data_IF_080763997909
#
_entry.id   IF_080763997909
#
_cell.length_a   1.000
_cell.length_b   1.000
_cell.length_c   1.000
_cell.angle_alpha   90.00
_cell.angle_beta   90.00
_cell.angle_gamma   90.00
#
_symmetry.space_group_name_H-M   'P 1'
#
loop_
_entity.id
_entity.type
_entity.pdbx_description
1 polymer ?
#
# COMPACT_ATOMS: atom_id res chain seq x y z
N UNK A 1 -10.27 -10.92 12.26
CA UNK A 1 -10.05 -12.64 11.88
C UNK A 1 -11.46 -13.36 12.43
N UNK A 2 -12.18 -13.35 13.53
CA UNK A 2 -13.14 -13.72 13.97
C UNK A 2 -14.14 -14.30 12.69
N UNK A 3 -14.33 -12.93 12.19
CA UNK A 3 -15.55 -12.87 10.74
C UNK A 3 -14.98 -12.80 9.84
N UNK A 4 -13.71 -13.36 9.62
CA UNK A 4 -12.74 -13.99 8.23
C UNK A 4 -12.97 -14.98 8.49
N UNK A 5 -12.88 -15.72 9.32
CA UNK A 5 -12.58 -17.26 9.60
C UNK A 5 -14.35 -18.07 9.87
N UNK A 6 -15.31 -16.84 10.22
CA UNK A 6 -16.32 -17.46 10.03
C UNK A 6 -17.40 -17.44 8.34
N UNK A 7 -16.36 -16.71 7.76
CA UNK A 7 -16.84 -16.56 5.84
C UNK A 7 -15.57 -17.94 5.38
N UNK A 8 -15.11 -18.33 6.58
CA UNK A 8 -15.01 -19.84 5.91
C UNK A 8 -12.84 -19.16 5.05
N UNK A 9 -12.97 -18.12 5.83
CA UNK A 9 -11.40 -18.04 4.75
C UNK A 9 -10.30 -18.25 6.09
N UNK A 10 -9.39 -18.89 5.19
CA UNK A 10 -8.07 -19.19 6.10
C UNK A 10 -7.42 -17.49 5.99
N UNK A 11 -7.24 -17.90 8.06
CA UNK A 11 -6.10 -16.38 8.43
C UNK A 11 -5.39 -16.66 8.99
N UNK A 12 -4.60 -16.26 8.52
CA UNK A 12 -2.93 -15.86 8.48
C UNK A 12 -2.67 -14.81 9.49
N UNK A 13 -1.88 -14.56 10.63
CA UNK A 13 -1.45 -13.55 11.25
C UNK A 13 0.18 -13.15 11.79
N UNK A 14 0.19 -12.42 11.35
CA UNK A 14 1.84 -11.46 11.84
C UNK A 14 1.90 -10.72 12.39
N UNK A 15 1.41 -10.92 14.42
CA UNK A 15 1.88 -10.19 14.96
C UNK A 15 2.95 -9.58 15.54
N UNK A 16 3.70 -8.67 15.00
CA UNK A 16 4.99 -8.41 14.83
C UNK A 16 5.93 -7.98 16.19
N UNK A 17 4.91 -7.58 17.57
CA UNK A 17 5.76 -7.39 18.45
C UNK A 17 5.63 -9.05 18.97
N UNK A 18 4.34 -9.71 19.15
CA UNK A 18 4.43 -11.26 19.51
C UNK A 18 5.40 -12.10 19.16
N UNK A 19 6.10 -12.09 17.78
CA UNK A 19 6.97 -12.49 16.93
C UNK A 19 8.20 -12.50 17.57
N UNK A 20 8.20 -11.20 17.90
CA UNK A 20 9.49 -10.30 18.39
C UNK A 20 10.64 -9.80 17.46
N UNK A 21 9.32 -9.34 16.23
CA UNK A 21 10.03 -9.46 14.19
C UNK A 21 10.98 -8.49 14.47
N UNK A 22 12.34 -8.64 13.80
CA UNK A 22 13.47 -7.71 14.07
C UNK A 22 13.31 -7.14 13.08
N UNK A 23 13.00 -5.62 13.13
CA UNK A 23 12.79 -4.36 12.23
C UNK A 23 14.27 -4.02 11.14
N UNK A 24 15.30 -3.99 11.94
CA UNK A 24 16.30 -3.73 11.07
C UNK A 24 16.85 -4.19 9.73
N UNK A 25 17.26 -3.96 8.72
CA UNK A 25 17.31 -4.75 7.66
C UNK A 25 19.07 -4.57 7.54
N UNK A 26 19.66 -5.81 7.67
CA UNK A 26 21.03 -5.92 7.48
C UNK A 26 21.87 -7.04 6.84
N UNK A 27 22.91 -7.33 7.10
CA UNK A 27 23.65 -7.88 6.25
C UNK A 27 23.14 -9.44 7.08
N UNK A 28 22.74 -9.60 7.82
CA UNK A 28 21.92 -10.89 8.82
C UNK A 28 20.54 -11.45 7.94
N UNK A 29 19.82 -10.83 7.12
CA UNK A 29 19.38 -11.22 6.38
C UNK A 29 19.34 -12.06 5.74
N UNK A 30 20.38 -12.30 4.96
CA UNK A 30 21.38 -13.20 4.07
C UNK A 30 22.03 -14.51 4.82
N UNK A 31 21.74 -15.67 4.40
CA UNK A 31 22.17 -16.81 4.91
C UNK A 31 23.42 -17.28 3.58
N UNK A 32 24.86 -17.70 4.66
CA UNK A 32 26.16 -17.57 3.67
C UNK A 32 26.65 -16.67 3.25
N UNK A 33 27.48 -16.67 1.93
CA UNK A 33 28.07 -15.49 1.76
C UNK A 33 27.62 -14.14 1.09
N UNK A 34 28.00 -13.13 1.33
CA UNK A 34 27.61 -12.04 0.12
C UNK A 34 28.34 -12.35 -1.01
N UNK A 35 27.50 -11.56 -1.86
CA UNK A 35 28.03 -11.50 -3.43
C UNK A 35 29.58 -10.55 -3.47
N UNK A 36 28.98 -9.02 -2.88
CA UNK A 36 30.06 -8.27 -3.06
C UNK A 36 30.17 -7.84 -1.57
N UNK A 37 31.06 -8.66 -0.84
CA UNK A 37 31.22 -8.01 0.95
C UNK A 37 31.66 -6.68 0.74
N UNK A 38 33.16 -6.27 -0.04
CA UNK A 38 33.18 -5.23 0.18
C UNK A 38 32.77 -4.00 -0.62
N UNK A 39 31.41 -4.05 -0.50
CA UNK A 39 30.76 -2.84 -1.36
C UNK A 39 29.20 -3.39 -1.01
N UNK A 40 28.86 -3.67 -0.09
CA UNK A 40 27.21 -4.57 0.17
C UNK A 40 26.27 -3.23 -0.13
N UNK A 41 25.49 -3.57 -1.04
CA UNK A 41 24.25 -3.47 -1.70
C UNK A 41 23.23 -4.15 -0.74
N UNK A 42 22.13 -3.42 -0.21
CA UNK A 42 21.33 -4.58 0.43
C UNK A 42 20.18 -5.01 -0.67
N UNK A 43 19.92 -4.09 -1.45
CA UNK A 43 19.32 -4.28 -2.47
C UNK A 43 19.16 -5.11 -3.32
N UNK A 44 20.58 -5.48 -3.88
CA UNK A 44 21.26 -6.26 -4.66
C UNK A 44 21.42 -7.25 -4.21
N UNK A 45 22.08 -7.02 -2.85
CA UNK A 45 22.25 -8.53 -2.17
C UNK A 45 20.94 -9.49 -1.40
N UNK A 46 20.13 -8.94 -1.28
CA UNK A 46 18.92 -9.64 -0.90
C UNK A 46 18.29 -9.77 -2.54
N UNK A 47 18.34 -9.67 -3.43
CA UNK A 47 17.73 -10.15 -4.92
C UNK A 47 18.51 -11.15 -4.72
N UNK A 48 19.91 -11.11 -4.81
CA UNK A 48 20.48 -12.62 -5.14
C UNK A 48 20.14 -13.42 -4.73
N UNK A 49 20.14 -13.24 -2.92
CA UNK A 49 19.99 -13.96 -1.91
C UNK A 49 18.37 -14.97 -2.62
N UNK A 50 17.35 -13.98 -2.55
CA UNK A 50 16.05 -14.15 -2.89
C UNK A 50 15.98 -15.61 -3.69
N UNK A 51 16.19 -15.25 -5.08
CA UNK A 51 17.08 -15.81 -6.41
C UNK A 51 17.47 -17.18 -6.08
N UNK A 52 18.34 -17.29 -4.99
CA UNK A 52 19.22 -18.53 -5.04
C UNK A 52 18.34 -19.45 -3.45
N UNK A 53 17.18 -18.79 -2.64
CA UNK A 53 16.64 -19.56 -1.67
C UNK A 53 17.63 -18.90 -0.62
N UNK A 54 18.28 -18.05 0.04
CA UNK A 54 19.03 -17.84 1.22
C UNK A 54 19.09 -16.70 1.81
N UNK A 55 17.78 -16.05 1.83
CA UNK A 55 17.43 -14.76 2.51
C UNK A 55 16.74 -15.76 3.84
N UNK A 56 17.07 -15.24 5.13
CA UNK A 56 16.68 -15.53 6.27
C UNK A 56 15.36 -16.44 6.60
N UNK A 57 15.10 -17.16 7.30
CA UNK A 57 14.02 -18.38 7.69
C UNK A 57 12.44 -17.87 7.77
N UNK A 58 13.04 -15.97 8.80
CA UNK A 58 12.01 -15.21 9.17
C UNK A 58 11.31 -14.23 7.93
N UNK A 59 12.11 -13.66 6.71
CA UNK A 59 11.53 -13.50 6.00
C UNK A 59 11.09 -14.50 5.21
N UNK A 60 11.59 -14.98 4.85
CA UNK A 60 10.74 -16.56 4.09
C UNK A 60 9.61 -16.85 4.55
N UNK A 61 8.86 -17.40 5.71
CA UNK A 61 8.09 -17.37 6.34
C UNK A 61 7.24 -16.15 6.11
N UNK A 62 7.34 -14.75 6.72
CA UNK A 62 6.56 -14.05 6.08
C UNK A 62 6.28 -13.77 4.50
N UNK A 63 7.48 -13.70 3.61
CA UNK A 63 7.02 -14.16 2.05
C UNK A 63 5.76 -15.31 1.70
N UNK A 64 6.23 -16.47 2.14
CA UNK A 64 5.13 -17.28 2.35
C UNK A 64 3.77 -17.05 2.50
N UNK A 65 3.57 -16.10 3.71
CA UNK A 65 2.42 -15.63 3.81
C UNK A 65 1.17 -14.17 3.00
N UNK A 66 2.38 -13.97 2.73
CA UNK A 66 1.87 -12.79 1.29
C UNK A 66 1.96 -13.18 0.09
N UNK A 67 2.64 -15.00 -0.41
CA UNK A 67 2.01 -15.38 -1.53
C UNK A 67 0.67 -15.98 -1.30
N UNK A 68 0.27 -17.08 -0.42
CA UNK A 68 -0.69 -17.37 0.11
C UNK A 68 -2.07 -16.46 0.13
N UNK A 69 -1.63 -14.88 0.38
CA UNK A 69 -2.86 -14.17 0.99
C UNK A 69 -3.72 -13.69 -0.34
N UNK A 70 -4.93 -13.53 -0.83
CA UNK A 70 -5.87 -12.98 -1.38
C UNK A 70 -6.12 -11.40 -0.98
N UNK A 71 -5.99 -11.67 0.09
CA UNK A 71 -6.18 -10.32 0.95
C UNK A 71 -5.03 -9.99 1.98
N UNK A 72 -4.20 -8.73 2.26
CA UNK A 72 -3.33 -8.36 3.04
C UNK A 72 -3.88 -7.30 4.14
N UNK A 73 -4.33 -7.17 5.28
CA UNK A 73 -4.96 -6.10 6.26
C UNK A 73 -3.71 -5.32 7.12
N UNK A 74 -3.12 -4.31 6.79
CA UNK A 74 -2.34 -3.83 7.64
C UNK A 74 -2.87 -3.20 8.73
N UNK A 75 -2.74 -3.62 10.50
CA UNK A 75 -3.82 -2.99 11.49
C UNK A 75 -2.65 -2.11 12.20
N UNK A 76 -2.74 -1.10 12.13
CA UNK A 76 -1.70 -0.43 12.99
C UNK A 76 -2.35 0.77 14.12
N UNK A 77 -1.56 1.48 14.74
CA UNK A 77 -1.86 3.03 15.32
C UNK A 77 -0.78 3.53 14.30
N UNK A 78 -1.43 4.70 13.97
CA UNK A 78 -0.71 5.94 12.95
C UNK A 78 0.39 6.29 14.20
N UNK A 79 1.44 6.78 13.84
CA UNK A 79 2.97 7.10 14.44
C UNK A 79 3.55 7.97 13.68
N UNK A 80 3.67 9.41 14.13
CA UNK A 80 3.92 10.35 13.23
C UNK A 80 3.98 9.95 12.01
N UNK A 81 2.67 10.10 11.50
CA UNK A 81 1.94 10.28 9.66
C UNK A 81 2.38 8.93 9.32
N UNK A 82 2.86 8.01 9.96
CA UNK A 82 2.95 6.34 9.11
C UNK A 82 2.81 5.20 10.25
N UNK A 83 3.40 4.39 9.72
CA UNK A 83 2.98 2.92 10.58
C UNK A 83 4.29 2.68 11.59
N UNK A 84 4.18 2.31 13.08
CA UNK A 84 5.25 1.96 13.67
C UNK A 84 6.52 1.15 13.08
N UNK A 85 7.62 1.72 13.62
CA UNK A 85 9.08 1.62 13.06
C UNK A 85 9.00 -0.26 12.86
N UNK A 86 8.34 -0.75 13.86
CA UNK A 86 8.67 -2.86 13.48
C UNK A 86 7.67 -2.98 12.01
N UNK A 87 6.55 -2.43 11.94
CA UNK A 87 5.94 -2.61 10.25
C UNK A 87 6.48 -1.91 9.50
N UNK A 88 7.39 -0.81 9.59
CA UNK A 88 7.91 -0.21 8.09
C UNK A 88 9.05 -1.38 8.45
N UNK A 89 9.98 -1.80 9.08
CA UNK A 89 10.95 -2.71 9.01
C UNK A 89 10.33 -4.14 8.81
N UNK A 90 9.11 -4.61 9.05
CA UNK A 90 8.67 -5.77 7.70
C UNK A 90 8.41 -5.43 6.69
N UNK A 91 7.82 -3.93 6.07
CA UNK A 91 7.90 -3.68 4.97
C UNK A 91 9.42 -4.10 4.03
N UNK A 92 10.34 -3.65 4.65
CA UNK A 92 11.74 -3.17 4.42
C UNK A 92 13.00 -4.53 4.21
N UNK A 93 12.03 -5.53 4.79
CA UNK A 93 12.76 -6.64 5.03
C UNK A 93 11.97 -7.50 4.25
N UNK A 94 10.66 -7.47 4.12
CA UNK A 94 9.76 -8.92 3.61
C UNK A 94 9.72 -8.36 2.01
N UNK A 95 9.26 -7.36 1.85
CA UNK A 95 8.64 -6.57 0.14
C UNK A 95 10.17 -6.51 -1.04
N UNK A 96 10.63 -7.39 -0.18
CA UNK A 96 12.15 -7.29 -1.28
C UNK A 96 12.25 -7.29 -2.72
N UNK A 97 13.17 -6.37 -3.38
CA UNK A 97 13.32 -6.92 -4.97
C UNK A 97 13.25 -8.19 -5.69
N UNK A 98 12.61 -8.32 -6.42
CA UNK A 98 12.29 -10.08 -7.20
C UNK A 98 10.99 -10.87 -6.60
N UNK A 99 10.95 -10.53 -5.35
CA UNK A 99 9.55 -11.18 -4.56
C UNK A 99 8.41 -10.24 -4.59
N UNK A 100 8.72 -8.94 -4.32
CA UNK A 100 7.64 -7.90 -4.55
C UNK A 100 7.44 -7.05 -5.74
N UNK A 101 8.59 -6.49 -5.86
CA UNK A 101 9.06 -5.66 -7.25
C UNK A 101 9.90 -5.59 -8.16
N UNK A 102 9.49 -5.12 -8.89
CA UNK A 102 10.99 -4.73 -10.01
C UNK A 102 10.87 -4.11 -10.92
N UNK A 103 11.95 -2.99 -11.94
CA UNK A 103 11.51 -2.32 -12.80
C UNK A 103 10.93 -2.72 -14.02
N UNK A 104 10.92 -4.09 -14.35
CA UNK A 104 9.75 -4.66 -14.92
C UNK A 104 8.49 -4.44 -14.27
N UNK A 105 8.21 -4.73 -13.21
CA UNK A 105 6.54 -5.59 -12.56
C UNK A 105 6.59 -4.36 -11.34
N UNK A 106 6.07 -3.31 -12.33
CA UNK A 106 5.56 -1.92 -10.55
C UNK A 106 4.37 -1.51 -11.45
N UNK A 107 3.31 -0.93 -9.63
CA UNK A 107 2.50 -0.82 -10.21
C UNK A 107 1.27 -1.33 -10.11
N UNK A 108 0.62 -0.93 -11.41
CA UNK A 108 -0.50 -1.59 -11.93
C UNK A 108 0.08 -3.10 -12.44
N UNK A 109 1.42 -3.20 -13.22
CA UNK A 109 1.86 -4.32 -13.78
C UNK A 109 2.94 -4.86 -12.45
N UNK A 110 2.56 -4.81 -11.05
CA UNK A 110 3.58 -5.66 -10.47
C UNK A 110 2.71 -6.79 -9.76
N UNK A 111 4.12 -8.02 -8.73
CA UNK A 111 3.63 -9.34 -8.85
C UNK A 111 2.33 -9.22 -8.32
N UNK A 112 2.04 -8.31 -7.03
CA UNK A 112 0.78 -8.60 -6.63
C UNK A 112 -0.75 -7.82 -7.04
N UNK A 113 -0.82 -7.74 -8.67
CA UNK A 113 -1.65 -7.39 -9.18
C UNK A 113 -3.15 -7.87 -8.84
N UNK A 114 -2.91 -9.22 -8.82
CA UNK A 114 -4.37 -10.01 -8.84
C UNK A 114 -4.50 -10.24 -6.91
N UNK A 115 -3.88 -9.41 -6.09
CA UNK A 115 -4.21 -9.33 -4.50
C UNK A 115 -4.88 -7.94 -4.23
N UNK A 116 -5.69 -7.71 -3.26
CA UNK A 116 -6.00 -6.75 -2.62
C UNK A 116 -4.97 -6.70 -0.99
N UNK A 117 -4.47 -5.46 -1.17
CA UNK A 117 -4.33 -4.91 -0.05
C UNK A 117 -4.92 -3.51 0.84
N UNK A 118 -5.52 -3.19 2.06
CA UNK A 118 -6.19 -2.49 2.58
C UNK A 118 -5.16 -2.24 4.26
N UNK A 119 -5.13 -0.66 4.24
CA UNK A 119 -4.39 0.13 5.96
C UNK A 119 -5.71 -0.05 6.72
N UNK A 120 -5.54 -0.84 7.80
CA UNK A 120 -6.37 -0.44 8.76
C UNK A 120 -5.89 0.21 10.57
N UNK A 121 -6.24 1.39 10.75
CA UNK A 121 -5.78 1.73 11.65
C UNK A 121 -6.18 3.12 12.73
N UNK A 122 -6.08 2.97 13.90
CA UNK A 122 -6.20 3.99 14.97
C UNK A 122 -5.81 5.43 15.12
N UNK A 123 -6.42 6.09 14.75
CA UNK A 123 -5.44 7.83 15.47
C UNK A 123 -5.43 7.93 16.74
N UNK A 124 -4.66 8.84 17.47
CA UNK A 124 -5.10 10.09 18.44
C UNK A 124 -6.02 10.96 17.97
N UNK A 125 -5.70 11.21 16.97
CA UNK A 125 -6.53 12.51 16.57
C UNK A 125 -7.60 12.20 16.16
N UNK A 126 -8.70 13.46 16.05
CA UNK A 126 -9.89 13.89 15.77
C UNK A 126 -9.75 13.63 14.17
N UNK A 127 -11.32 13.22 13.33
CA UNK A 127 -11.29 13.02 12.08
C UNK A 127 -11.27 14.89 11.40
N UNK A 128 -11.50 15.55 12.17
CA UNK A 128 -11.86 17.37 11.79
C UNK A 128 -10.25 17.60 12.14
N UNK A 129 -9.35 16.71 12.41
CA UNK A 129 -8.12 17.68 12.47
C UNK A 129 -7.47 17.27 10.90
N UNK A 130 -8.23 16.26 10.28
CA UNK A 130 -7.42 16.11 8.79
C UNK A 130 -8.17 16.84 7.59
N UNK A 131 -9.38 17.16 8.35
CA UNK A 131 -9.92 18.15 6.89
C UNK A 131 -9.22 19.73 5.99
N UNK A 132 -9.36 19.80 5.35
CA UNK A 132 -8.72 20.66 4.33
C UNK A 132 -8.16 21.67 5.00
N UNK A 133 -8.98 22.06 5.75
CA UNK A 133 -8.70 23.37 7.19
C UNK A 133 -8.56 23.02 8.27
N UNK A 134 -7.86 21.46 8.28
CA UNK A 134 -7.95 20.97 9.83
C UNK A 134 -5.85 21.09 10.04
N UNK A 135 -5.41 21.35 11.21
CA UNK A 135 -4.60 20.92 11.87
C UNK A 135 -3.26 20.72 11.14
N UNK A 136 -3.84 19.18 10.91
CA UNK A 136 -2.83 17.90 10.29
C UNK A 136 -2.71 17.85 9.16
N UNK A 137 -3.72 19.00 8.42
CA UNK A 137 -3.41 18.36 6.29
C UNK A 137 -4.49 17.51 6.27
N UNK A 138 -4.71 17.36 4.86
CA UNK A 138 -5.42 16.60 4.29
C UNK A 138 -4.88 14.97 4.28
N UNK A 139 -5.41 14.15 4.97
CA UNK A 139 -5.33 13.08 5.81
C UNK A 139 -4.80 11.71 4.14
N UNK A 140 -5.52 12.03 2.79
CA UNK A 140 -5.24 12.11 1.42
C UNK A 140 -3.70 12.08 1.03
N UNK A 141 -2.75 13.21 1.41
CA UNK A 141 -1.76 13.23 1.52
C UNK A 141 -0.78 12.03 2.41
N UNK A 142 -1.37 12.39 3.54
CA UNK A 142 -0.40 11.33 4.34
C UNK A 142 -0.47 9.73 4.20
N UNK A 143 -1.81 9.45 3.28
CA UNK A 143 -1.94 8.21 3.08
C UNK A 143 -1.24 7.90 1.94
N UNK A 144 -0.51 8.98 0.97
CA UNK A 144 -0.08 8.47 -0.21
C UNK A 144 0.83 7.29 -0.47
N UNK A 145 2.14 7.92 0.57
CA UNK A 145 3.23 7.46 0.39
C UNK A 145 3.32 5.79 0.91
N UNK A 146 2.16 5.47 1.60
CA UNK A 146 1.66 3.83 1.84
C UNK A 146 1.23 3.62 1.05
N UNK A 147 -0.21 3.91 0.59
CA UNK A 147 -1.05 2.95 -0.48
C UNK A 147 -0.46 3.02 -2.02
N UNK A 148 0.10 4.05 -2.55
CA UNK A 148 0.82 4.15 -4.00
C UNK A 148 2.23 4.07 -3.92
N UNK A 149 3.25 4.49 -2.91
CA UNK A 149 4.76 3.77 -2.64
C UNK A 149 4.82 2.47 -2.48
N UNK A 150 4.31 2.26 -1.51
CA UNK A 150 4.08 0.74 -0.96
C UNK A 150 3.43 -0.40 -1.66
N UNK A 151 2.16 -0.22 -1.00
CA UNK A 151 1.36 -0.74 -1.57
C UNK A 151 1.20 -1.37 -3.57
N UNK A 152 1.03 -0.53 -4.10
CA UNK A 152 0.11 -0.42 -5.43
C UNK A 152 1.57 -0.19 -6.03
N UNK A 153 2.86 0.36 -5.81
CA UNK A 153 4.40 0.05 -6.07
C UNK A 153 4.17 -1.57 -6.43
N UNK A 154 4.14 -2.64 -5.24
CA UNK A 154 4.11 -3.99 -5.55
C UNK A 154 3.15 -4.85 -6.21
N UNK A 155 1.78 -3.88 -6.04
CA UNK A 155 1.09 -4.32 -7.58
C UNK A 155 -0.58 -4.24 -6.76
N UNK A 156 -0.18 -4.55 -5.35
CA UNK A 156 -1.84 -4.67 -4.72
C UNK A 156 -3.09 -3.58 -5.08
N UNK A 157 -4.24 -3.84 -5.72
CA UNK A 157 -5.47 -3.66 -5.58
C UNK A 157 -5.46 -2.99 -3.94
N UNK A 158 -5.56 -1.90 -3.87
CA UNK A 158 -5.63 -1.08 -2.69
C UNK A 158 -7.03 -0.83 -2.40
N UNK A 159 -7.60 -1.46 -1.06
CA UNK A 159 -8.81 -1.27 -0.76
C UNK A 159 -8.94 0.40 -0.09
N UNK A 160 -9.75 0.95 0.05
CA UNK A 160 -10.14 1.88 0.94
C UNK A 160 -9.64 1.97 2.41
N UNK A 161 -9.09 2.99 3.21
CA UNK A 161 -8.39 2.63 4.33
C UNK A 161 -10.04 2.45 5.24
N UNK A 162 -9.55 1.60 6.55
CA UNK A 162 -10.31 1.52 7.96
C UNK A 162 -9.65 2.70 8.66
N UNK A 163 -10.43 3.44 9.32
CA UNK A 163 -9.66 4.86 9.76
C UNK A 163 -10.23 4.79 11.57
N UNK A 164 -10.18 4.43 12.40
CA UNK A 164 -10.77 4.95 13.73
C UNK A 164 -10.43 5.77 14.02
N UNK A 165 -10.93 6.86 14.36
CA UNK A 165 -10.45 8.26 14.73
C UNK A 165 -10.88 8.54 16.33
N UNK A 166 -9.58 8.67 16.85
CA UNK A 166 -9.43 9.15 18.24
C UNK A 166 -10.44 7.92 18.95
N UNK A 167 -9.98 6.55 19.34
CA UNK A 167 -10.91 5.68 19.88
C UNK A 167 -10.48 5.51 21.74
N UNK A 168 -9.28 6.53 22.00
CA UNK A 168 -8.79 6.43 23.42
C UNK A 168 -9.91 7.59 23.79
N UNK A 169 -10.37 8.60 22.95
CA UNK A 169 -11.32 9.88 23.62
C UNK A 169 -12.75 9.24 23.49
N UNK A 170 -13.02 8.48 22.85
CA UNK A 170 -14.62 7.94 22.60
C UNK A 170 -15.19 7.06 23.51
N UNK A 171 -16.52 7.58 24.35
CA UNK A 171 -17.12 6.87 25.10
C UNK A 171 -17.24 4.98 24.30
N UNK A 172 -17.47 4.27 25.37
CA UNK A 172 -17.49 2.81 25.14
C UNK A 172 -18.57 2.12 24.18
N UNK A 173 -19.52 2.55 24.19
CA UNK A 173 -20.88 2.41 23.04
C UNK A 173 -20.18 3.17 21.59
N UNK A 174 -19.44 3.90 22.02
CA UNK A 174 -19.12 4.43 20.19
C UNK A 174 -18.10 3.55 19.56
N UNK A 175 -16.68 3.43 20.43
CA UNK A 175 -15.86 1.92 20.19
C UNK A 175 -16.29 0.91 19.75
N UNK A 176 -17.64 0.65 20.72
CA UNK A 176 -18.42 -0.83 20.45
C UNK A 176 -19.14 -0.50 18.89
N UNK A 177 -19.56 0.44 18.34
CA UNK A 177 -20.55 1.09 17.82
C UNK A 177 -18.98 0.77 15.86
N UNK A 178 -17.41 1.58 16.46
CA UNK A 178 -17.02 1.05 15.25
C UNK A 178 -16.32 -0.21 14.88
N UNK A 179 -16.33 -1.18 16.38
CA UNK A 179 -16.04 -2.15 16.24
C UNK A 179 -17.12 -3.19 14.88
N UNK A 180 -17.99 -2.74 15.30
CA UNK A 180 -19.41 -3.56 14.51
C UNK A 180 -19.67 -2.84 13.67
N UNK A 181 -19.24 -2.12 13.41
CA UNK A 181 -19.35 -1.27 11.92
C UNK A 181 -18.16 -2.36 10.77
N UNK A 182 -17.01 -1.96 11.92
CA UNK A 182 -15.52 -2.68 10.78
C UNK A 182 -16.48 -4.24 11.00
N UNK A 183 -17.48 -4.96 11.76
CA UNK A 183 -16.89 -6.20 11.67
C UNK A 183 -18.53 -6.37 10.10
N UNK A 184 -19.03 -5.73 10.10
CA UNK A 184 -19.80 -5.74 8.97
C UNK A 184 -19.21 -4.97 7.49
N UNK A 185 -18.57 -4.27 7.95
CA UNK A 185 -17.39 -4.23 6.62
C UNK A 185 -16.54 -5.16 6.41
N UNK A 186 -16.08 -5.68 6.65
CA UNK A 186 -15.34 -7.75 6.73
C UNK A 186 -16.08 -8.12 5.71
N UNK A 187 -17.26 -8.11 6.31
CA UNK A 187 -18.05 -9.15 5.79
C UNK A 187 -18.24 -9.10 3.95
N UNK A 188 -17.67 -8.14 3.18
CA UNK A 188 -17.74 -7.30 2.14
C UNK A 188 -16.33 -7.19 1.68
N UNK A 189 -15.24 -6.94 2.24
CA UNK A 189 -14.30 -6.68 1.66
C UNK A 189 -13.59 -7.11 0.32
N UNK A 190 -13.75 -8.44 0.09
CA UNK A 190 -13.10 -9.01 -1.38
C UNK A 190 -14.48 -8.55 -2.47
N UNK A 191 -15.64 -7.96 -2.12
CA UNK A 191 -16.21 -7.07 -2.86
C UNK A 191 -16.20 -5.60 -3.28
N UNK A 192 -15.11 -5.24 -2.04
CA UNK A 192 -15.22 -3.44 -2.53
C UNK A 192 -14.23 -3.39 -4.24
N UNK A 193 -14.77 -2.50 -4.50
CA UNK A 193 -13.54 -1.78 -5.72
C UNK A 193 -12.17 -1.13 -4.43
N UNK A 194 -11.59 -1.19 -5.56
CA UNK A 194 -10.09 -0.92 -5.03
C UNK A 194 -10.17 0.84 -5.49
N UNK A 195 -9.08 1.65 -4.66
CA UNK A 195 -8.99 3.16 -4.95
C UNK A 195 -8.18 3.21 -5.94
N UNK A 196 -8.66 4.49 -7.17
CA UNK A 196 -7.90 4.37 -8.38
C UNK A 196 -6.58 5.26 -8.24
N UNK A 197 -5.13 4.45 -9.02
CA UNK A 197 -4.48 4.93 -9.02
C UNK A 197 -3.54 5.69 -10.71
N UNK A 198 -2.81 6.49 -11.14
CA UNK A 198 -2.69 6.56 -11.88
C UNK A 198 -1.90 5.64 -12.75
N UNK A 199 -2.76 4.92 -13.89
CA UNK A 199 -1.98 3.35 -14.38
C UNK A 199 -0.51 3.74 -15.11
N UNK A 200 0.53 2.37 -15.34
CA UNK A 200 1.62 2.66 -15.85
C UNK A 200 1.49 3.32 -17.26
N UNK A 201 0.39 2.83 -17.92
CA UNK A 201 0.21 3.36 -19.21
C UNK A 201 0.17 4.56 -19.56
N UNK A 202 0.00 5.54 -18.98
CA UNK A 202 0.16 7.05 -18.80
C UNK A 202 1.52 7.30 -18.88
N UNK A 203 2.62 6.60 -18.58
CA UNK A 203 3.89 7.32 -18.46
C UNK A 203 5.13 6.70 -19.20
N UNK A 204 5.67 7.29 -20.01
CA UNK A 204 7.15 6.58 -20.68
C UNK A 204 7.69 6.07 -19.35
N UNK A 205 7.96 4.59 -19.32
CA UNK A 205 8.41 3.64 -18.30
C UNK A 205 10.03 3.36 -18.38
N UNK A 206 10.56 4.33 -20.00
CA UNK A 206 11.78 4.55 -20.03
C UNK A 206 12.96 5.42 -19.27
N UNK A 207 14.27 5.17 -19.24
CA UNK A 207 15.26 5.83 -18.38
C UNK A 207 15.19 7.18 -19.28
N UNK A 208 14.97 7.38 -20.41
CA UNK A 208 15.57 8.47 -21.36
C UNK A 208 13.95 9.24 -21.46
N UNK A 209 12.95 8.56 -21.52
CA UNK A 209 11.58 9.18 -20.99
C UNK A 209 11.49 9.62 -19.63
N UNK A 210 12.58 9.21 -18.36
CA UNK A 210 12.35 9.78 -17.37
C UNK A 210 11.37 9.37 -16.65
N UNK A 211 10.72 8.50 -17.04
CA UNK A 211 9.32 7.87 -15.67
C UNK A 211 8.18 8.87 -15.74
N UNK A 212 8.05 9.87 -17.22
CA UNK A 212 7.09 11.12 -16.45
C UNK A 212 5.90 10.79 -17.52
N UNK A 213 4.88 11.83 -17.28
CA UNK A 213 3.66 11.19 -18.16
C UNK A 213 4.34 11.59 -19.83
N UNK A 214 3.52 10.97 -20.83
CA UNK A 214 3.62 10.98 -22.09
C UNK A 214 3.22 12.09 -22.60
N UNK A 215 3.65 13.10 -23.44
CA UNK A 215 3.44 14.77 -23.56
C UNK A 215 1.59 15.26 -24.16
N UNK A 216 1.08 14.03 -24.87
CA UNK A 216 0.07 13.86 -24.92
C UNK A 216 -1.36 13.62 -24.09
N UNK A 217 -0.61 12.28 -22.82
CA UNK A 217 -1.53 12.77 -21.41
C UNK A 217 -1.86 14.16 -20.39
N UNK A 218 -0.33 14.27 -20.58
CA UNK A 218 -0.09 16.00 -20.20
C UNK A 218 -1.06 17.19 -20.83
N UNK A 219 -1.66 17.11 -22.08
CA UNK A 219 -2.05 17.75 -22.90
C UNK A 219 -3.65 17.89 -22.62
N UNK A 220 -3.51 16.39 -22.63
CA UNK A 220 -5.36 16.02 -22.67
C UNK A 220 -6.39 16.06 -21.36
N UNK A 221 -5.10 16.87 -20.17
CA UNK A 221 -5.06 16.90 -18.41
C UNK A 221 -5.03 18.25 -18.78
N UNK A 222 -5.32 19.24 -19.39
CA UNK A 222 -4.78 20.80 -19.04
C UNK A 222 -6.21 20.60 -18.58
N UNK A 223 -7.27 20.56 -19.49
CA UNK A 223 -8.80 21.05 -19.27
C UNK A 223 -9.32 20.58 -17.83
N UNK A 224 -8.82 19.48 -17.15
CA UNK A 224 -9.76 19.00 -16.25
C UNK A 224 -9.16 19.52 -15.15
N UNK A 225 -10.07 19.69 -14.38
CA UNK A 225 -10.47 20.84 -12.96
C UNK A 225 -8.99 20.19 -11.96
N UNK A 226 -9.18 18.89 -12.01
CA UNK A 226 -8.14 17.97 -10.58
C UNK A 226 -7.45 17.36 -11.20
N UNK A 227 -6.05 17.12 -10.76
CA UNK A 227 -5.07 16.20 -11.13
C UNK A 227 -5.66 14.90 -11.06
N UNK A 228 -4.58 13.89 -11.21
CA UNK A 228 -5.12 12.43 -11.88
C UNK A 228 -5.10 11.42 -10.68
N UNK A 229 -4.56 12.01 -9.53
CA UNK A 229 -4.24 11.41 -8.54
C UNK A 229 -3.93 12.46 -7.32
N UNK A 230 -4.00 12.15 -5.95
CA UNK A 230 -3.02 12.63 -4.77
C UNK A 230 -1.72 13.42 -4.88
N UNK A 231 -0.83 12.12 -5.17
CA UNK A 231 0.59 12.38 -6.14
C UNK A 231 0.82 12.52 -7.41
N UNK A 232 -0.13 12.35 -8.17
CA UNK A 232 -0.29 12.97 -9.60
C UNK A 232 -0.55 14.05 -9.85
N UNK A 233 -1.10 15.42 -9.48
CA UNK A 233 -1.78 15.75 -8.58
C UNK A 233 -1.49 17.45 -9.90
N UNK A 234 -0.56 17.57 -10.56
CA UNK A 234 -0.25 18.58 -12.08
C UNK A 234 -0.37 20.08 -11.78
N UNK A 235 0.06 20.51 -10.62
CA UNK A 235 -0.25 21.51 -9.98
C UNK A 235 -1.26 21.73 -9.86
N UNK A 236 -2.76 21.17 -10.13
CA UNK A 236 -4.27 21.15 -10.12
C UNK A 236 -4.45 20.79 -8.37
N UNK A 237 -5.97 21.22 -7.99
CA UNK A 237 -6.77 20.58 -6.84
C UNK A 237 -6.73 19.31 -7.12
N UNK A 238 -6.07 18.46 -5.68
CA UNK A 238 -6.29 17.06 -5.56
C UNK A 238 -7.53 16.28 -5.70
N UNK A 239 -8.11 15.67 -6.53
CA UNK A 239 -9.05 14.95 -6.44
C UNK A 239 -9.78 14.30 -5.61
N UNK A 240 -11.04 15.27 -4.97
CA UNK A 240 -11.69 14.71 -3.89
C UNK A 240 -11.38 12.99 -3.17
N UNK A 241 -10.95 12.86 -2.00
CA UNK A 241 -11.36 11.47 -1.25
C UNK A 241 -10.17 10.92 -2.04
N UNK A 242 -9.32 10.42 -3.21
CA UNK A 242 -8.96 10.00 -3.70
C UNK A 242 -7.97 8.63 -3.15
N UNK A 243 -7.28 9.03 -2.24
CA UNK A 243 -6.89 7.86 -1.25
C UNK A 243 -7.75 7.20 0.10
N UNK A 244 -9.36 8.10 -0.23
CA UNK A 244 -9.81 7.08 1.26
C UNK A 244 -11.38 7.13 0.76
N UNK A 245 -11.52 6.73 -0.54
CA UNK A 245 -12.95 6.66 -1.14
C UNK A 245 -12.58 5.92 -2.26
N UNK A 246 -13.11 5.12 -2.77
CA UNK A 246 -13.53 4.28 -4.38
C UNK A 246 -14.01 5.33 -5.14
N UNK A 247 -13.71 6.22 -6.26
CA UNK A 247 -14.52 6.46 -7.30
C UNK A 247 -15.48 5.57 -7.67
N UNK A 248 -17.01 6.22 -7.78
CA UNK A 248 -18.13 5.61 -8.72
C UNK A 248 -17.27 5.62 -9.95
N UNK A 249 -17.93 4.59 -10.94
CA UNK A 249 -17.66 4.07 -12.00
C UNK A 249 -17.99 5.36 -12.63
N UNK A 250 -16.92 6.05 -13.42
CA UNK A 250 -17.43 7.19 -14.26
C UNK A 250 -18.04 6.55 -15.81
N UNK A 251 -19.14 7.12 -16.00
CA UNK A 251 -19.52 6.40 -17.47
C UNK A 251 -18.90 6.60 -18.99
N UNK A 252 -17.67 7.45 -18.55
CA UNK A 252 -17.01 8.34 -19.93
C UNK A 252 -15.45 7.69 -20.17
N UNK A 253 -15.49 6.54 -20.13
CA UNK A 253 -14.19 5.84 -20.16
C UNK A 253 -14.37 4.90 -21.62
N UNK A 254 -14.63 5.99 -22.56
CA UNK A 254 -14.22 5.46 -23.99
C UNK A 254 -12.86 5.43 -24.16
N UNK A 255 -12.36 4.12 -24.01
CA UNK A 255 -10.81 4.37 -24.16
C UNK A 255 -10.68 4.46 -25.64
N UNK A 256 -9.81 5.61 -26.07
CA UNK A 256 -9.24 6.26 -27.01
C UNK A 256 -7.85 5.37 -27.24
N UNK A 257 -8.23 4.34 -28.55
CA UNK A 257 -7.50 3.16 -28.97
C UNK A 257 -6.41 4.18 -29.21
N UNK A 258 -5.15 3.81 -28.82
CA UNK A 258 -3.81 4.84 -28.47
C UNK A 258 -2.81 3.52 -28.99
N UNK A 259 -3.32 2.83 -30.47
CA UNK A 259 -1.67 2.35 -30.91
C UNK A 259 -2.22 3.26 -32.19
N UNK A 260 -0.75 4.28 -32.49
CA UNK A 260 -0.22 4.67 -33.49
C UNK A 260 0.90 5.73 -33.64
#
# INVERSE_FOLDING_TARGET
MQELAAQGYRVLVSDLYVMNFRANATQDDIIGDLKTPEHFQYGDETMSAWMEGRLSDDIVAEQRKVEEAELVIFQFPLYWFSVPAVMKGWIDRVLTQGFAFSLKNMYNNGVFKDKKAMLSFTTGAMQTMFKPDGINGDINITLWPLQNGTLHFCGFQVLAPQIFWSPAHCPADVRTAMLDGWRARVKRLLEEKPLTFAPCELFDLSFQGGFRLWPKVREERESQTYGITTGHHLGKPLPPDNQTKAQPADESSAQPDCRN
#
